data_IF_219967938650
#
_entry.id   IF_219967938650
#
_cell.length_a   1.000
_cell.length_b   1.000
_cell.length_c   1.000
_cell.angle_alpha   90.00
_cell.angle_beta   90.00
_cell.angle_gamma   90.00
#
_symmetry.space_group_name_H-M   'P 1'
#
loop_
_entity.id
_entity.type
_entity.pdbx_description
1 polymer ?
#
# COMPACT_ATOMS: atom_id res chain seq x y z
N UNK A 1 -7.39 4.75 -22.13
CA UNK A 1 -6.84 5.28 -20.73
C UNK A 1 -8.36 5.13 -19.75
N UNK A 2 -8.17 3.62 -18.92
CA UNK A 2 -9.25 3.64 -17.88
C UNK A 2 -9.16 4.88 -16.96
N UNK A 3 -10.30 5.81 -16.47
CA UNK A 3 -10.04 6.37 -14.83
C UNK A 3 -9.95 5.69 -13.96
N UNK A 4 -8.89 6.06 -13.40
CA UNK A 4 -8.25 5.65 -11.82
C UNK A 4 -9.71 5.83 -10.61
N UNK A 5 -10.46 6.81 -11.03
CA UNK A 5 -11.43 7.03 -10.35
C UNK A 5 -12.52 7.40 -10.80
N UNK A 6 -13.83 6.64 -11.29
CA UNK A 6 -14.88 7.23 -11.89
C UNK A 6 -15.78 7.32 -10.45
N UNK A 7 -16.03 9.15 -10.57
CA UNK A 7 -16.36 9.11 -9.62
C UNK A 7 -18.19 9.41 -9.93
N UNK A 8 -18.41 9.19 -11.33
CA UNK A 8 -19.86 9.55 -11.26
C UNK A 8 -20.61 8.70 -10.84
N UNK A 9 -22.03 9.14 -10.36
CA UNK A 9 -22.91 8.73 -9.44
C UNK A 9 -22.45 8.10 -7.89
N UNK A 10 -20.80 9.00 -7.57
CA UNK A 10 -20.47 8.25 -6.13
C UNK A 10 -20.42 9.60 -4.90
N UNK A 11 -21.25 8.97 -3.68
CA UNK A 11 -20.60 9.94 -2.64
C UNK A 11 -19.61 9.91 -2.13
N UNK A 12 -19.22 11.13 -2.25
CA UNK A 12 -17.86 11.49 -1.89
C UNK A 12 -17.87 11.64 -0.48
N UNK A 13 -17.04 11.21 0.62
CA UNK A 13 -16.84 11.58 2.20
C UNK A 13 -15.83 12.45 2.29
N UNK A 14 -15.30 13.27 2.75
CA UNK A 14 -13.96 13.99 2.89
C UNK A 14 -13.97 14.57 4.44
N UNK A 15 -12.70 13.65 4.80
CA UNK A 15 -12.20 13.54 6.12
C UNK A 15 -11.54 14.75 6.14
N UNK A 16 -11.40 15.92 6.94
CA UNK A 16 -10.44 16.86 7.17
C UNK A 16 -9.80 16.78 8.20
N UNK A 17 -8.66 16.67 8.20
CA UNK A 17 -7.88 16.37 9.64
C UNK A 17 -6.85 17.79 10.27
N UNK A 18 -6.12 18.17 9.03
CA UNK A 18 -5.39 19.16 8.97
C UNK A 18 -5.89 20.67 8.48
N UNK A 19 -7.01 20.90 7.04
CA UNK A 19 -7.68 22.03 6.77
C UNK A 19 -8.92 21.71 7.40
N UNK A 20 -9.55 23.36 7.78
CA UNK A 20 -10.93 23.94 8.00
C UNK A 20 -11.32 23.56 7.01
N UNK A 21 -12.64 22.58 7.69
CA UNK A 21 -13.38 22.25 6.76
C UNK A 21 -14.26 23.24 5.91
N UNK A 22 -14.17 24.43 6.46
CA UNK A 22 -15.62 25.74 5.54
C UNK A 22 -14.22 26.06 4.41
N UNK A 23 -13.00 25.93 4.98
CA UNK A 23 -11.39 26.46 3.80
C UNK A 23 -11.54 25.28 2.42
N UNK A 24 -11.92 24.35 2.88
CA UNK A 24 -12.11 22.64 2.23
C UNK A 24 -13.44 23.29 1.01
N UNK A 25 -14.22 23.11 1.29
CA UNK A 25 -15.53 23.57 0.90
C UNK A 25 -15.54 24.57 -0.08
N UNK A 26 -14.87 25.28 0.55
CA UNK A 26 -14.52 26.81 -0.58
C UNK A 26 -13.50 26.48 -1.79
N UNK A 27 -12.22 25.54 -1.33
CA UNK A 27 -11.52 25.28 -2.89
C UNK A 27 -12.55 24.37 -3.50
N UNK A 28 -13.45 23.78 -3.04
CA UNK A 28 -13.56 22.35 -3.75
C UNK A 28 -14.49 22.95 -4.73
N UNK A 29 -14.88 23.97 -4.29
CA UNK A 29 -15.96 24.76 -5.94
C UNK A 29 -14.95 25.38 -6.92
N UNK A 30 -13.51 25.51 -6.40
CA UNK A 30 -12.72 26.01 -7.56
C UNK A 30 -11.91 25.30 -8.51
N UNK A 31 -12.03 23.94 -7.87
CA UNK A 31 -10.89 23.27 -9.09
C UNK A 31 -12.01 22.52 -10.30
N UNK A 32 -11.36 22.89 -11.36
CA UNK A 32 -11.95 23.18 -12.91
C UNK A 32 -12.64 21.72 -13.29
N UNK A 33 -12.15 20.50 -12.61
CA UNK A 33 -12.60 19.29 -12.90
C UNK A 33 -13.12 18.27 -11.99
N UNK A 34 -12.90 18.64 -10.88
CA UNK A 34 -13.76 18.12 -9.62
C UNK A 34 -14.88 19.29 -9.32
N UNK A 35 -15.86 18.70 -10.24
CA UNK A 35 -17.14 19.95 -9.93
C UNK A 35 -17.80 18.81 -9.22
N UNK A 36 -17.46 18.61 -7.37
CA UNK A 36 -18.48 18.28 -6.56
C UNK A 36 -19.24 19.27 -6.17
N UNK A 37 -19.36 20.36 -7.06
CA UNK A 37 -20.84 20.65 -7.46
C UNK A 37 -21.85 19.76 -7.53
N UNK A 38 -21.90 19.11 -8.44
CA UNK A 38 -22.95 17.93 -9.23
C UNK A 38 -22.76 16.06 -7.89
N UNK A 39 -21.69 16.37 -7.37
CA UNK A 39 -21.34 15.21 -6.35
C UNK A 39 -21.76 15.34 -4.88
N UNK A 40 -22.35 14.36 -4.74
CA UNK A 40 -23.29 14.34 -3.59
C UNK A 40 -21.42 14.20 -2.21
N UNK A 41 -20.91 15.73 -1.89
CA UNK A 41 -20.07 15.56 -1.09
C UNK A 41 -20.26 16.10 0.02
N UNK A 42 -19.82 15.25 1.38
CA UNK A 42 -19.74 15.58 2.44
C UNK A 42 -18.89 15.50 3.02
N UNK A 43 -18.69 17.08 4.18
CA UNK A 43 -17.08 17.30 4.79
C UNK A 43 -16.95 17.43 6.32
N UNK A 44 -16.17 16.25 6.44
CA UNK A 44 -16.26 16.03 8.41
C UNK A 44 -14.68 16.85 8.73
N UNK A 45 -15.21 17.37 9.37
CA UNK A 45 -13.81 17.73 10.71
C UNK A 45 -13.75 16.09 11.40
N UNK A 46 -12.32 16.02 11.26
CA UNK A 46 -11.71 14.56 12.04
C UNK A 46 -10.68 15.36 13.17
N UNK A 47 -10.16 16.31 13.75
CA UNK A 47 -9.63 16.65 14.62
C UNK A 47 -10.43 16.92 15.87
N UNK A 48 -9.47 16.77 17.15
CA UNK A 48 -10.09 16.09 18.36
C UNK A 48 -11.51 16.65 18.91
N UNK A 49 -11.87 18.39 18.27
CA UNK A 49 -13.16 19.12 18.06
C UNK A 49 -14.03 18.34 17.17
N UNK A 50 -14.06 17.58 16.21
CA UNK A 50 -14.73 17.34 15.18
C UNK A 50 -15.53 16.09 15.83
N UNK A 51 -16.02 15.61 14.23
CA UNK A 51 -16.83 14.58 14.20
C UNK A 51 -15.60 13.41 14.42
N UNK A 52 -15.83 12.14 15.55
CA UNK A 52 -15.22 11.64 16.04
C UNK A 52 -14.93 10.09 14.59
N UNK A 53 -13.96 9.65 14.56
CA UNK A 53 -13.98 8.17 14.04
C UNK A 53 -15.60 7.06 14.00
N UNK A 54 -15.66 7.19 14.97
CA UNK A 54 -17.12 6.39 15.01
C UNK A 54 -18.27 6.72 14.02
N UNK A 55 -18.54 8.06 14.89
CA UNK A 55 -19.63 9.12 14.24
C UNK A 55 -19.21 9.33 12.29
N UNK A 56 -18.42 9.20 12.40
CA UNK A 56 -17.82 9.33 10.69
C UNK A 56 -17.95 8.50 10.31
N UNK A 57 -17.31 6.99 10.67
CA UNK A 57 -17.77 5.69 9.93
C UNK A 57 -19.25 5.52 9.82
N UNK A 58 -20.02 5.76 11.06
CA UNK A 58 -21.44 5.20 10.91
C UNK A 58 -22.37 6.66 9.94
N UNK A 59 -21.69 7.72 9.30
CA UNK A 59 -22.28 8.12 7.90
C UNK A 59 -21.88 7.36 6.95
N UNK A 60 -20.76 7.25 6.83
CA UNK A 60 -20.15 6.27 5.49
C UNK A 60 -21.36 4.98 5.59
N UNK A 61 -21.50 4.46 6.82
CA UNK A 61 -21.91 3.18 6.30
C UNK A 61 -23.74 3.47 6.27
N UNK A 62 -24.21 4.89 6.46
CA UNK A 62 -25.39 4.82 6.23
C UNK A 62 -25.70 5.44 4.72
N UNK A 63 -24.62 6.34 3.98
CA UNK A 63 -24.83 6.49 2.45
C UNK A 63 -24.50 5.11 1.85
N UNK A 64 -23.78 3.95 2.71
CA UNK A 64 -23.82 2.51 1.90
C UNK A 64 -24.95 1.63 2.29
N UNK A 65 -25.83 2.09 3.41
CA UNK A 65 -26.99 1.16 2.81
C UNK A 65 -28.47 2.07 2.30
N UNK A 66 -28.02 2.83 1.71
CA UNK A 66 -28.50 3.75 0.45
C UNK A 66 -28.18 3.50 -0.77
N UNK A 67 -27.30 1.99 -0.96
CA UNK A 67 -27.11 1.59 -2.63
C UNK A 67 -25.98 3.06 -3.12
N UNK A 68 -25.39 3.84 -2.36
CA UNK A 68 -24.54 4.52 -3.07
C UNK A 68 -23.41 3.85 -3.17
N UNK A 69 -22.67 4.10 -4.53
CA UNK A 69 -20.91 4.00 -4.58
C UNK A 69 -20.04 5.08 -3.73
N UNK A 70 -19.49 4.63 -2.87
CA UNK A 70 -18.88 5.73 -1.70
C UNK A 70 -17.55 5.86 -2.23
N UNK A 71 -16.51 6.90 -1.77
CA UNK A 71 -15.35 7.32 -2.09
C UNK A 71 -15.37 8.46 -0.54
N UNK A 72 -13.80 7.57 0.19
CA UNK A 72 -13.76 8.42 0.98
C UNK A 72 -12.51 9.03 1.10
N UNK A 73 -11.76 10.73 1.04
CA UNK A 73 -10.79 11.17 1.42
C UNK A 73 -10.08 11.32 2.09
N UNK A 74 -9.16 11.12 2.71
CA UNK A 74 -8.89 11.48 4.09
C UNK A 74 -7.14 12.52 3.51
N UNK A 75 -7.45 13.67 4.06
CA UNK A 75 -6.44 14.71 3.88
C UNK A 75 -5.02 14.41 4.48
N UNK A 76 -4.83 14.00 5.06
CA UNK A 76 -3.67 14.23 6.48
C UNK A 76 -3.96 12.70 7.31
N UNK A 77 -3.34 11.78 6.57
CA UNK A 77 -3.46 10.47 7.85
C UNK A 77 -2.56 10.50 8.99
N UNK A 78 -1.02 10.89 8.43
CA UNK A 78 0.05 11.26 9.57
C UNK A 78 -0.65 12.77 10.74
N UNK A 79 -1.39 13.28 10.31
CA UNK A 79 -2.29 14.10 11.07
C UNK A 79 -3.22 13.41 12.28
N UNK A 80 -3.47 12.67 11.70
CA UNK A 80 -4.71 11.87 12.06
C UNK A 80 -4.27 10.96 13.18
N UNK A 81 -3.41 9.96 12.91
CA UNK A 81 -2.74 9.09 13.62
C UNK A 81 -1.36 10.15 14.82
N UNK A 82 -1.37 11.32 14.75
CA UNK A 82 -0.71 12.48 15.78
C UNK A 82 -1.88 12.62 16.47
N UNK A 83 -3.24 12.88 16.35
CA UNK A 83 -4.04 13.33 17.18
C UNK A 83 -5.17 11.90 17.91
N UNK A 84 -5.19 10.71 16.89
CA UNK A 84 -5.43 9.58 17.98
C UNK A 84 -4.28 8.50 17.89
N UNK A 85 -4.00 7.47 18.21
CA UNK A 85 -3.73 5.91 18.61
C UNK A 85 -3.72 5.73 17.06
N UNK A 86 -2.58 4.56 17.09
CA UNK A 86 -2.03 4.65 15.32
C UNK A 86 -3.03 3.14 15.46
N UNK A 87 -3.32 2.12 16.34
CA UNK A 87 -3.56 1.37 16.91
C UNK A 87 -5.57 1.93 16.19
N UNK A 88 -5.83 2.76 16.61
CA UNK A 88 -7.27 3.06 16.70
C UNK A 88 -7.48 3.25 14.96
N UNK A 89 -6.67 4.05 14.42
CA UNK A 89 -6.50 4.80 12.54
C UNK A 89 -6.24 3.26 11.81
N UNK A 90 -5.84 2.56 12.48
CA UNK A 90 -5.37 0.77 11.90
C UNK A 90 -6.99 0.56 11.71
N UNK A 91 -7.62 0.21 13.14
CA UNK A 91 -8.74 -0.08 12.82
C UNK A 91 -9.86 0.57 12.35
N UNK A 92 -10.23 1.76 12.00
CA UNK A 92 -10.94 1.92 11.34
C UNK A 92 -10.54 2.01 9.89
N UNK A 93 -9.61 2.59 9.40
CA UNK A 93 -8.97 2.50 8.11
C UNK A 93 -9.16 0.81 7.37
N UNK A 94 -9.20 0.02 8.09
CA UNK A 94 -9.58 -1.93 8.18
C UNK A 94 -10.88 -1.69 7.90
N UNK A 95 -11.69 -1.21 8.85
CA UNK A 95 -13.04 -1.24 8.98
C UNK A 95 -13.60 -0.54 7.69
N UNK A 96 -13.06 0.22 7.20
CA UNK A 96 -13.08 1.01 5.75
C UNK A 96 -13.14 -0.05 4.23
N UNK A 97 -12.26 -0.75 4.51
CA UNK A 97 -11.32 -1.38 3.66
C UNK A 97 -12.54 -2.78 3.57
N UNK A 98 -13.30 -2.79 4.65
CA UNK A 98 -13.55 -3.94 4.69
C UNK A 98 -15.41 -3.76 4.89
N UNK A 99 -15.93 -2.52 4.24
CA UNK A 99 -17.22 -2.31 3.75
C UNK A 99 -17.32 -2.84 2.37
N UNK A 100 -15.88 -3.25 1.40
CA UNK A 100 -16.30 -3.77 0.23
C UNK A 100 -16.76 -2.83 -1.21
N UNK A 101 -17.84 -2.03 -0.65
CA UNK A 101 -18.11 -0.87 -1.87
C UNK A 101 -17.26 0.46 -1.40
N UNK A 102 -16.46 0.51 -0.95
CA UNK A 102 -15.93 1.92 -0.39
C UNK A 102 -14.89 1.96 -0.65
N UNK A 103 -14.48 2.88 -1.59
CA UNK A 103 -12.71 3.18 -2.34
C UNK A 103 -12.35 4.24 -0.63
N UNK A 104 -11.47 3.79 -0.59
CA UNK A 104 -10.50 4.95 0.88
C UNK A 104 -8.82 5.28 -0.41
N UNK A 105 -9.16 6.71 -0.12
CA UNK A 105 -8.03 7.75 -0.72
C UNK A 105 -7.21 8.30 0.30
N UNK A 106 -6.24 8.21 1.02
CA UNK A 106 -5.47 8.72 2.12
C UNK A 106 -3.76 9.15 2.07
N UNK A 107 -4.42 10.34 1.91
CA UNK A 107 -3.03 11.27 1.76
C UNK A 107 -1.79 10.55 3.16
N UNK A 108 -0.70 10.58 2.75
CA UNK A 108 0.61 10.23 3.92
C UNK A 108 1.36 11.36 3.59
N UNK A 109 1.56 12.08 4.19
CA UNK A 109 2.95 13.03 4.03
C UNK A 109 4.27 12.14 4.79
N UNK A 110 5.11 11.69 4.18
CA UNK A 110 6.48 11.01 3.99
C UNK A 110 7.36 11.77 4.52
N UNK A 111 7.85 11.99 5.80
CA UNK A 111 8.82 13.05 5.88
C UNK A 111 8.86 14.02 7.13
N UNK A 112 7.10 14.46 7.42
CA UNK A 112 6.71 15.10 8.93
C UNK A 112 7.08 14.37 9.83
N UNK A 113 8.20 14.70 10.47
CA UNK A 113 8.10 14.24 12.11
C UNK A 113 7.25 14.61 12.84
N UNK A 114 6.03 14.01 13.00
CA UNK A 114 5.37 14.09 14.37
C UNK A 114 6.04 13.33 15.61
N UNK A 115 6.26 14.34 16.85
CA UNK A 115 6.98 14.07 17.89
C UNK A 115 5.70 12.97 18.25
N UNK A 116 6.84 11.86 18.73
CA UNK A 116 5.72 10.62 19.73
C UNK A 116 4.99 9.91 18.29
N UNK A 117 4.86 10.79 17.49
CA UNK A 117 4.03 9.19 16.31
C UNK A 117 5.02 8.26 16.25
N UNK A 118 5.00 6.61 15.99
CA UNK A 118 5.66 5.36 15.06
C UNK A 118 5.42 6.07 14.17
N UNK A 119 6.06 5.91 12.81
CA UNK A 119 5.60 5.94 11.57
C UNK A 119 4.73 5.10 11.46
N UNK A 120 3.46 5.51 10.76
CA UNK A 120 1.83 4.78 10.48
C UNK A 120 2.62 3.87 9.16
N UNK A 121 3.95 3.93 8.85
CA UNK A 121 4.25 3.31 7.06
C UNK A 121 3.75 1.82 7.11
N UNK A 122 4.45 1.33 7.78
CA UNK A 122 4.11 0.08 7.93
C UNK A 122 3.06 -0.32 7.59
N UNK A 123 1.81 0.22 8.64
CA UNK A 123 0.40 -0.10 9.02
C UNK A 123 -0.37 0.35 7.21
N UNK A 124 0.10 1.20 6.98
CA UNK A 124 -0.61 2.53 5.52
C UNK A 124 -0.17 0.92 4.99
N UNK A 125 1.28 0.76 4.50
CA UNK A 125 1.65 -0.22 3.32
C UNK A 125 1.09 -1.60 3.43
N UNK A 126 0.44 -1.93 4.36
CA UNK A 126 0.25 -3.55 4.41
C UNK A 126 -1.52 -3.21 4.42
N UNK A 127 -2.15 -1.84 4.56
CA UNK A 127 -3.52 -1.70 4.45
C UNK A 127 -3.86 -1.56 2.70
N UNK A 128 -3.06 -1.01 2.30
CA UNK A 128 -2.90 -0.22 1.04
C UNK A 128 -2.87 -1.15 -0.17
N UNK A 129 -4.00 -1.12 -0.72
CA UNK A 129 -4.01 -2.04 -2.37
C UNK A 129 -3.21 -1.43 -3.56
N UNK A 130 -3.01 -0.18 -3.19
CA UNK A 130 -1.78 1.01 -4.40
C UNK A 130 -1.72 1.78 -3.61
N UNK A 131 -0.94 2.33 -3.60
CA UNK A 131 0.51 3.21 -2.99
C UNK A 131 0.79 4.38 -4.19
N UNK A 132 0.42 5.42 -4.83
CA UNK A 132 0.76 6.14 -4.90
C UNK A 132 2.06 7.23 -4.54
N UNK A 133 3.17 7.25 -4.68
CA UNK A 133 4.80 8.06 -4.04
C UNK A 133 4.61 9.38 -5.35
N UNK A 134 4.69 10.48 -4.52
CA UNK A 134 4.65 11.58 -5.41
C UNK A 134 5.51 12.58 -4.56
N UNK A 135 6.61 12.57 -5.61
CA UNK A 135 8.09 13.49 -5.20
C UNK A 135 8.96 13.88 -6.68
N UNK A 136 9.16 15.06 -6.61
CA UNK A 136 10.09 15.65 -7.54
C UNK A 136 9.49 15.62 -9.10
N UNK A 137 7.57 16.04 -8.90
CA UNK A 137 7.16 16.30 -9.98
C UNK A 137 6.93 15.13 -11.16
N UNK A 138 7.25 13.53 -10.08
CA UNK A 138 6.68 12.72 -10.66
C UNK A 138 5.79 12.31 -9.92
N UNK A 139 4.71 11.11 -10.40
CA UNK A 139 4.12 10.20 -9.60
C UNK A 139 4.65 8.38 -10.01
N UNK A 140 5.27 7.97 -8.90
CA UNK A 140 5.33 6.43 -8.64
C UNK A 140 4.27 5.87 -8.47
N UNK A 141 3.44 4.81 -9.04
CA UNK A 141 2.34 3.88 -9.00
C UNK A 141 3.02 2.58 -8.38
N UNK A 142 2.98 1.81 -7.23
CA UNK A 142 3.02 0.65 -7.06
C UNK A 142 1.96 0.15 -6.51
N UNK A 143 1.35 -0.71 -7.16
CA UNK A 143 0.24 -1.84 -7.59
C UNK A 143 0.53 -2.92 -6.00
N UNK A 144 -0.43 -3.28 -4.93
CA UNK A 144 0.09 -4.10 -3.90
C UNK A 144 -0.75 -5.67 -4.58
N UNK A 145 -0.71 -6.48 -5.42
CA UNK A 145 -1.02 -7.62 -5.85
C UNK A 145 -0.86 -8.99 -4.77
N UNK A 146 -1.36 -9.60 -4.25
CA UNK A 146 -1.55 -10.80 -3.10
C UNK A 146 -0.20 -11.55 -3.71
N UNK A 147 0.82 -12.05 -2.05
CA UNK A 147 1.76 -12.61 -2.03
C UNK A 147 2.84 -12.87 -2.57
N UNK A 148 3.22 -11.77 -3.86
CA UNK A 148 4.27 -11.82 -4.43
C UNK A 148 3.66 -9.81 -4.61
N UNK A 149 4.33 -8.91 -4.03
CA UNK A 149 4.29 -7.67 -3.84
C UNK A 149 4.78 -7.58 -5.56
N UNK A 150 4.27 -7.64 -6.62
CA UNK A 150 4.70 -7.11 -8.00
C UNK A 150 4.67 -5.50 -8.17
N UNK A 151 5.77 -5.00 -7.81
CA UNK A 151 5.85 -3.51 -8.18
C UNK A 151 6.06 -3.17 -9.45
N UNK A 152 4.99 -3.00 -10.27
CA UNK A 152 4.91 -1.99 -11.62
C UNK A 152 5.07 -0.58 -11.04
N UNK A 153 5.92 -0.25 -11.26
CA UNK A 153 6.44 1.53 -11.06
C UNK A 153 5.88 1.64 -11.95
N UNK A 154 5.53 2.47 -12.69
CA UNK A 154 4.83 3.95 -13.17
C UNK A 154 5.52 4.93 -13.19
N UNK A 155 6.16 5.88 -13.81
CA UNK A 155 6.49 6.96 -13.93
C UNK A 155 5.58 7.77 -14.50
N UNK A 156 4.98 9.16 -13.95
CA UNK A 156 4.26 9.80 -14.92
C UNK A 156 4.60 11.53 -14.37
N UNK A 157 5.01 12.46 -15.29
CA UNK A 157 5.04 13.02 -14.79
C UNK A 157 4.09 14.64 -14.89
N UNK A 158 3.70 14.75 -13.61
CA UNK A 158 2.59 16.15 -13.71
C UNK A 158 2.84 17.57 -14.26
N UNK A 159 2.21 18.21 -14.92
CA UNK A 159 2.05 19.17 -15.02
C UNK A 159 1.49 20.24 -14.19
N UNK A 160 1.79 21.96 -14.52
CA UNK A 160 1.44 23.08 -13.90
C UNK A 160 -0.32 23.11 -13.85
N UNK A 161 -1.07 22.67 -14.42
CA UNK A 161 -2.34 21.91 -14.55
C UNK A 161 -2.91 21.18 -13.55
N UNK A 162 -1.76 19.99 -12.84
CA UNK A 162 -1.88 19.13 -12.46
C UNK A 162 -2.62 17.78 -13.35
N UNK A 163 -1.99 17.84 -14.38
CA UNK A 163 -2.69 16.43 -15.61
C UNK A 163 -1.29 15.68 -15.42
N UNK A 164 -1.72 14.77 -15.31
CA UNK A 164 -0.74 13.15 -15.23
C UNK A 164 -0.36 12.98 -16.58
N UNK A 165 0.81 13.09 -17.29
CA UNK A 165 1.46 12.25 -18.56
C UNK A 165 1.96 11.08 -17.95
N UNK A 166 1.86 10.24 -19.00
CA UNK A 166 2.67 9.11 -19.05
C UNK A 166 4.42 8.96 -19.81
N UNK A 167 4.82 8.97 -19.19
CA UNK A 167 6.22 8.92 -19.27
C UNK A 167 7.31 7.38 -19.63
N UNK A 168 7.28 6.79 -18.71
CA UNK A 168 7.34 5.57 -18.93
C UNK A 168 7.51 4.44 -17.54
N UNK A 169 7.05 3.50 -18.45
CA UNK A 169 7.59 2.51 -17.77
C UNK A 169 8.91 1.64 -17.16
N UNK A 170 8.41 1.75 -15.83
CA UNK A 170 10.18 1.32 -15.42
C UNK A 170 10.24 -0.23 -15.30
N UNK A 171 10.77 -0.88 -16.31
CA UNK A 171 10.67 -1.64 -17.04
C UNK A 171 11.01 -2.74 -15.28
N UNK A 172 10.32 -3.89 -15.94
CA UNK A 172 10.93 -5.32 -14.98
C UNK A 172 12.26 -5.32 -15.72
N UNK A 173 12.84 -5.78 -14.72
CA UNK A 173 14.37 -6.32 -14.81
C UNK A 173 14.19 -7.30 -15.74
N UNK A 174 14.91 -6.64 -17.38
CA UNK A 174 15.09 -7.52 -18.81
C UNK A 174 16.03 -8.69 -18.00
N UNK A 175 14.90 -9.92 -18.31
CA UNK A 175 15.62 -11.33 -18.50
C UNK A 175 16.53 -10.77 -19.54
N UNK A 176 17.81 -10.37 -19.59
CA UNK A 176 18.55 -10.43 -20.77
C UNK A 176 19.20 -11.98 -20.21
N UNK A 177 19.23 -12.96 -21.43
CA UNK A 177 19.65 -14.25 -21.54
C UNK A 177 21.19 -13.90 -21.46
N UNK A 178 21.92 -13.44 -21.04
CA UNK A 178 23.46 -12.97 -21.13
C UNK A 178 23.74 -14.74 -20.49
N UNK A 179 24.51 -15.14 -21.05
CA UNK A 179 25.08 -16.57 -21.13
C UNK A 179 26.14 -15.99 -19.44
N UNK A 180 25.93 -17.94 -19.09
CA UNK A 180 26.20 -17.87 -17.48
C UNK A 180 27.55 -16.99 -17.01
N UNK A 181 27.49 -15.70 -16.51
CA UNK A 181 28.14 -15.15 -15.71
C UNK A 181 28.47 -15.86 -14.51
N UNK A 182 29.37 -16.18 -13.94
CA UNK A 182 29.41 -16.78 -12.71
C UNK A 182 29.04 -15.52 -11.66
N UNK A 183 28.05 -15.84 -11.01
CA UNK A 183 27.72 -14.73 -9.57
C UNK A 183 28.54 -13.88 -8.72
N UNK A 184 29.91 -14.69 -8.69
CA UNK A 184 30.89 -14.54 -7.68
C UNK A 184 31.62 -13.88 -8.22
N UNK A 185 31.66 -13.21 -9.19
CA UNK A 185 32.83 -12.45 -10.12
C UNK A 185 32.68 -10.53 -9.62
N UNK A 186 31.65 -10.18 -9.31
CA UNK A 186 31.50 -8.93 -8.48
C UNK A 186 32.09 -8.82 -6.92
N UNK A 187 32.65 -10.12 -6.32
CA UNK A 187 32.59 -9.86 -4.79
C UNK A 187 33.87 -9.59 -4.80
N UNK A 188 34.55 -8.63 -3.81
CA UNK A 188 35.74 -7.95 -3.42
C UNK A 188 37.01 -9.01 -2.88
N UNK A 189 36.93 -10.04 -2.93
CA UNK A 189 37.31 -11.29 -2.05
C UNK A 189 37.60 -12.45 -3.32
N UNK A 190 38.59 -12.15 -4.96
CA UNK A 190 38.99 -13.20 -5.34
C UNK A 190 39.94 -14.02 -4.34
N UNK A 191 39.72 -14.76 -3.74
CA UNK A 191 40.56 -16.12 -3.17
C UNK A 191 41.20 -16.99 -4.39
N UNK A 192 42.11 -16.55 -4.51
CA UNK A 192 43.23 -16.92 -5.57
C UNK A 192 43.59 -18.09 -5.25
N UNK A 193 42.78 -19.11 -5.37
CA UNK A 193 43.46 -20.60 -4.40
C UNK A 193 43.88 -21.41 -5.97
N UNK A 194 44.95 -22.04 -5.91
CA UNK A 194 45.68 -22.67 -6.74
C UNK A 194 44.71 -23.83 -7.12
N UNK A 195 44.99 -24.00 -8.42
CA UNK A 195 43.91 -25.63 -8.55
C UNK A 195 44.14 -26.84 -7.56
N UNK A 196 45.53 -27.41 -6.77
CA UNK A 196 45.56 -27.62 -6.22
C UNK A 196 44.73 -27.35 -4.75
N UNK A 197 44.42 -26.16 -4.36
CA UNK A 197 43.26 -25.84 -3.50
C UNK A 197 41.96 -26.03 -3.73
N UNK A 198 41.57 -26.13 -5.30
CA UNK A 198 40.05 -26.07 -5.29
C UNK A 198 39.96 -27.44 -5.45
N UNK A 199 40.63 -28.10 -5.64
CA UNK A 199 40.74 -29.95 -5.76
C UNK A 199 40.50 -30.09 -3.89
N UNK A 200 41.56 -29.63 -3.43
CA UNK A 200 41.00 -30.17 -2.35
C UNK A 200 39.97 -29.87 -1.35
N UNK A 201 39.46 -28.29 -1.60
CA UNK A 201 38.04 -28.26 -1.05
C UNK A 201 36.75 -28.98 -2.00
N UNK A 202 37.22 -29.75 -2.85
CA UNK A 202 36.19 -30.42 -3.33
C UNK A 202 36.03 -32.22 -2.76
N UNK A 203 37.08 -32.10 -2.32
CA UNK A 203 37.24 -33.60 -1.93
C UNK A 203 36.77 -33.82 -0.26
N UNK A 204 36.84 -32.57 0.28
CA UNK A 204 35.74 -32.53 1.71
C UNK A 204 34.70 -32.61 1.69
N UNK A 205 34.15 -34.18 2.02
CA UNK A 205 33.11 -33.94 2.37
C UNK A 205 32.02 -33.52 3.87
N UNK A 206 31.82 -32.30 3.75
CA UNK A 206 31.12 -32.10 4.68
C UNK A 206 29.81 -32.71 4.92
N UNK A 207 29.78 -33.10 6.06
CA UNK A 207 28.40 -33.89 7.05
C UNK A 207 26.95 -33.69 6.18
N UNK A 208 26.95 -32.71 5.87
CA UNK A 208 25.61 -32.31 5.80
C UNK A 208 25.30 -32.45 4.36
N UNK A 209 26.05 -32.77 3.34
CA UNK A 209 25.86 -33.31 2.04
C UNK A 209 25.67 -34.88 2.15
N UNK A 210 25.58 -35.58 2.81
CA UNK A 210 25.12 -36.79 2.85
C UNK A 210 23.75 -36.97 3.33
N UNK A 211 23.24 -35.77 3.94
CA UNK A 211 21.79 -35.37 3.92
C UNK A 211 20.94 -35.22 3.01
N UNK A 212 21.68 -34.22 1.97
CA UNK A 212 20.66 -34.27 1.00
C UNK A 212 21.25 -35.25 -0.31
N UNK A 213 20.13 -35.78 -1.10
CA UNK A 213 20.34 -36.30 -2.25
C UNK A 213 20.83 -35.11 -3.52
N UNK A 214 20.85 -35.85 -5.11
CA UNK A 214 20.95 -34.68 -6.02
C UNK A 214 19.56 -34.13 -6.24
N UNK A 215 19.26 -32.91 -6.07
CA UNK A 215 18.03 -32.44 -5.99
C UNK A 215 16.94 -32.19 -5.18
N UNK A 216 17.30 -32.80 -4.16
CA UNK A 216 15.91 -32.32 -2.96
C UNK A 216 16.23 -30.98 -2.38
N UNK A 217 15.61 -29.81 -2.68
CA UNK A 217 15.57 -29.19 -1.47
C UNK A 217 14.52 -29.66 -0.25
N UNK A 218 15.19 -30.02 0.57
CA UNK A 218 14.18 -30.30 1.80
C UNK A 218 13.48 -29.51 2.21
N UNK A 219 12.12 -28.61 1.59
CA UNK A 219 11.05 -28.27 2.45
C UNK A 219 10.29 -28.87 3.51
N UNK A 220 10.76 -28.79 4.28
CA UNK A 220 9.81 -29.37 5.39
C UNK A 220 9.52 -28.21 6.15
N UNK A 221 7.65 -28.15 5.19
CA UNK A 221 7.02 -27.73 6.37
C UNK A 221 5.69 -28.97 5.71
N UNK A 222 5.44 -29.90 6.20
CA UNK A 222 4.19 -30.78 5.94
C UNK A 222 3.05 -29.56 5.99
N UNK A 223 2.25 -29.63 5.08
CA UNK A 223 0.79 -29.08 4.76
C UNK A 223 0.36 -30.09 5.62
N UNK A 224 -0.11 -29.59 6.84
CA UNK A 224 -1.30 -29.98 8.09
C UNK A 224 -2.24 -29.73 7.00
N UNK A 225 -2.94 -30.48 6.10
CA UNK A 225 -4.60 -30.04 6.38
C UNK A 225 -4.97 -30.06 7.88
N UNK A 226 -5.20 -28.92 8.44
CA UNK A 226 -5.63 -28.45 9.42
C UNK A 226 -7.40 -28.16 9.11
N UNK A 227 -8.20 -29.31 8.75
CA UNK A 227 -9.42 -29.40 8.43
C UNK A 227 -10.20 -29.17 9.91
N UNK A 228 -9.50 -29.06 11.03
CA UNK A 228 -10.56 -28.70 12.59
C UNK A 228 -10.84 -27.51 12.52
N UNK A 229 -11.37 -26.92 12.23
CA UNK A 229 -12.19 -25.59 12.82
C UNK A 229 -13.01 -25.81 13.67
N UNK A 230 -12.53 -25.37 15.12
CA UNK A 230 -13.47 -26.04 16.29
C UNK A 230 -13.86 -24.75 16.90
N UNK A 231 -15.07 -24.16 15.54
CA UNK A 231 -15.62 -22.92 15.63
C UNK A 231 -17.02 -23.45 15.14
N UNK A 232 -17.73 -24.58 14.86
CA UNK A 232 -18.71 -25.03 14.01
C UNK A 232 -19.61 -25.51 15.44
N UNK A 233 -19.27 -25.67 16.23
CA UNK A 233 -20.34 -25.42 17.56
C UNK A 233 -20.86 -24.50 18.47
N UNK A 234 -20.52 -23.08 17.95
CA UNK A 234 -20.86 -22.44 19.04
C UNK A 234 -22.38 -21.98 18.50
N UNK A 235 -23.84 -22.55 18.81
CA UNK A 235 -24.67 -22.01 18.99
C UNK A 235 -25.21 -22.76 20.18
N UNK A 236 -24.89 -21.74 21.41
CA UNK A 236 -25.94 -21.64 22.60
C UNK A 236 -25.95 -20.24 22.79
#
# INVERSE_FOLDING_TARGET
>A
MRALLDVDDAVVHYGCVDVDPRRVAARLAYIPRLHLHDVNAHVYGLARTGTGLGAFRDAIAATRAAGARTIVVLDAVTTLCAVWPVALVAEFLAGLRDMGDVRVVAVHHAGIAVPGLVHPDTMLADLASTVLDVGDGCVDVVHARSVRRIVERWRYAVDADGIVRFEQEAGSDGAKKSAHVDPTSDLPFELNLTEEQRRARSEVNLPYMDAQGPGQVITGFEAEDDDDDPDFDLEI
#
